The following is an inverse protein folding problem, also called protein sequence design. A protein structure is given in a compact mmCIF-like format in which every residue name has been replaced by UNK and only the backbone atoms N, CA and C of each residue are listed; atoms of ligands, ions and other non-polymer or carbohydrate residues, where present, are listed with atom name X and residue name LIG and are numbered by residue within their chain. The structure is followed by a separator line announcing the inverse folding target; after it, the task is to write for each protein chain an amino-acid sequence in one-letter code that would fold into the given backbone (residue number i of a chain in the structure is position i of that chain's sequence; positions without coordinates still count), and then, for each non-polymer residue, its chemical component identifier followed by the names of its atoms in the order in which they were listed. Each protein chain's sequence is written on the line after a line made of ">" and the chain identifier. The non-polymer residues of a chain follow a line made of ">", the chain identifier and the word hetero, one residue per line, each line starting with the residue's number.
data_IF_682722751913
#
_entry.id   IF_682722751913
#
_cell.length_a   1.000
_cell.length_b   1.000
_cell.length_c   1.000
_cell.angle_alpha   90.00
_cell.angle_beta   90.00
_cell.angle_gamma   90.00
#
_symmetry.space_group_name_H-M   'P 1'
#
loop_
_entity.id
_entity.type
_entity.pdbx_description
1 polymer ?
#
# COMPACT_ATOMS: atom_id res chain seq x y z
N UNK A 1 -40.14 11.57 -1.48
CA UNK A 1 -39.39 11.93 -2.58
C UNK A 1 -38.28 13.04 -1.88
N UNK A 2 -38.62 13.24 -0.90
CA UNK A 2 -37.38 13.96 -0.42
C UNK A 2 -36.38 13.06 0.54
N UNK A 3 -36.23 11.90 0.72
CA UNK A 3 -35.24 11.47 1.34
C UNK A 3 -34.03 10.53 0.25
N UNK A 4 -34.47 10.62 -1.21
CA UNK A 4 -33.65 10.52 -2.14
C UNK A 4 -32.32 11.80 -2.61
N UNK A 5 -33.32 12.98 -2.45
CA UNK A 5 -32.48 14.35 -2.72
C UNK A 5 -31.67 14.04 -1.65
N UNK A 6 -32.38 14.27 -0.23
CA UNK A 6 -31.06 13.92 1.11
C UNK A 6 -29.66 13.06 0.58
N UNK A 7 -30.21 12.02 0.53
CA UNK A 7 -28.99 10.98 0.11
C UNK A 7 -28.00 11.56 -0.95
N UNK A 8 -28.28 11.77 -2.06
CA UNK A 8 -28.04 12.24 -2.74
C UNK A 8 -26.89 13.66 -2.98
N UNK A 9 -27.17 14.42 -1.41
CA UNK A 9 -26.95 15.94 -1.34
C UNK A 9 -25.50 15.05 -0.53
N UNK A 10 -26.01 14.24 0.71
CA UNK A 10 -25.07 13.62 1.20
C UNK A 10 -23.68 12.90 0.65
N UNK A 11 -24.30 12.44 -0.32
CA UNK A 11 -23.39 11.38 -1.12
C UNK A 11 -21.88 12.34 -1.81
N UNK A 12 -22.83 13.39 -2.48
CA UNK A 12 -22.05 14.55 -3.60
C UNK A 12 -21.39 15.55 -2.42
N UNK A 13 -21.12 15.83 -1.58
CA UNK A 13 -20.67 16.32 -0.26
C UNK A 13 -19.65 15.10 0.06
N UNK A 14 -19.92 13.97 0.32
CA UNK A 14 -18.76 13.04 0.88
C UNK A 14 -17.79 12.84 -0.52
N UNK A 15 -18.39 12.66 -1.59
CA UNK A 15 -17.35 13.19 -2.76
C UNK A 15 -16.93 13.95 -3.11
N UNK A 16 -16.82 15.33 -2.34
CA UNK A 16 -16.22 16.66 -2.75
C UNK A 16 -15.10 16.37 -1.58
N UNK A 17 -15.35 16.14 -0.30
CA UNK A 17 -14.62 15.85 0.56
C UNK A 17 -13.49 15.04 0.57
N UNK A 18 -13.71 13.75 -0.17
CA UNK A 18 -12.88 13.01 -0.76
C UNK A 18 -12.25 13.68 -1.93
N UNK A 19 -12.42 14.57 -3.18
CA UNK A 19 -11.61 14.79 -4.09
C UNK A 19 -11.01 15.96 -3.46
N UNK A 20 -10.78 16.35 -2.22
CA UNK A 20 -10.69 17.44 -1.70
C UNK A 20 -8.70 16.41 -1.20
N UNK A 21 -9.30 15.19 -0.11
CA UNK A 21 -8.46 14.74 -0.11
C UNK A 21 -7.68 14.67 -0.96
N UNK A 22 -7.68 14.05 -2.01
CA UNK A 22 -7.11 13.38 -3.15
C UNK A 22 -6.22 14.30 -3.68
N UNK A 23 -6.85 15.78 -4.23
CA UNK A 23 -6.21 16.82 -4.43
C UNK A 23 -4.80 17.49 -3.19
N UNK A 24 -5.09 17.11 -1.97
CA UNK A 24 -4.30 17.70 -0.59
C UNK A 24 -3.16 16.42 -1.14
N UNK A 25 -3.49 15.39 -1.02
CA UNK A 25 -2.65 13.96 -1.23
C UNK A 25 -1.39 14.30 -2.44
N UNK A 26 -2.45 14.62 -3.60
CA UNK A 26 -1.33 15.02 -5.23
C UNK A 26 -0.12 15.93 -4.64
N UNK A 27 -0.94 17.21 -3.97
CA UNK A 27 0.01 18.44 -3.90
C UNK A 27 0.99 17.74 -2.95
N UNK A 28 0.80 17.12 -1.89
CA UNK A 28 2.13 16.53 -1.28
C UNK A 28 3.04 15.47 -1.74
N UNK A 29 2.56 14.95 -2.96
CA UNK A 29 3.80 13.94 -3.90
C UNK A 29 3.78 15.08 -5.07
N UNK A 30 3.52 15.89 -5.33
CA UNK A 30 3.74 16.86 -6.34
C UNK A 30 5.06 17.89 -5.51
N UNK A 31 5.16 18.21 -4.38
CA UNK A 31 5.73 18.99 -3.87
C UNK A 31 7.47 18.23 -3.66
N UNK A 32 7.04 17.18 -3.25
CA UNK A 32 7.92 16.18 -2.95
C UNK A 32 9.05 15.45 -4.55
N UNK A 33 8.66 15.73 -5.43
CA UNK A 33 8.39 14.98 -7.16
C UNK A 33 9.80 16.16 -7.11
N UNK A 34 9.59 17.97 -6.88
CA UNK A 34 10.23 18.91 -6.97
C UNK A 34 11.08 19.26 -6.35
N UNK A 35 11.21 18.50 -4.95
CA UNK A 35 12.68 18.67 -4.22
C UNK A 35 13.47 17.56 -4.46
N UNK A 36 12.75 16.24 -5.01
CA UNK A 36 13.72 15.04 -5.17
C UNK A 36 14.51 15.81 -6.60
N UNK A 37 13.89 16.23 -7.54
CA UNK A 37 14.78 17.10 -8.68
C UNK A 37 15.51 18.40 -8.44
N UNK A 38 15.56 18.74 -7.57
CA UNK A 38 16.70 19.83 -6.47
C UNK A 38 17.74 18.92 -5.33
N UNK A 39 17.25 17.79 -5.44
CA UNK A 39 18.54 17.45 -4.39
C UNK A 39 19.10 15.79 -4.83
N UNK A 40 19.76 16.34 -5.85
CA UNK A 40 21.07 15.64 -6.36
C UNK A 40 22.30 16.32 -6.20
N UNK A 41 22.74 16.95 -5.34
CA UNK A 41 24.32 16.94 -4.33
C UNK A 41 23.87 17.06 -3.33
N UNK A 42 24.31 16.14 -2.25
CA UNK A 42 24.98 15.88 -1.14
C UNK A 42 24.84 14.92 -0.50
N UNK A 43 26.29 14.16 -1.11
CA UNK A 43 26.55 12.73 -0.16
C UNK A 43 27.36 13.15 1.17
N UNK A 44 26.80 13.21 2.27
CA UNK A 44 27.38 12.38 3.41
C UNK A 44 26.84 11.89 4.93
N UNK A 45 27.52 11.20 5.52
CA UNK A 45 27.14 11.48 7.07
C UNK A 45 26.23 10.18 7.24
N UNK A 46 26.98 9.06 7.77
CA UNK A 46 26.71 7.90 8.71
C UNK A 46 25.88 8.08 9.51
N UNK A 47 24.70 7.61 10.06
CA UNK A 47 23.62 7.74 10.38
C UNK A 47 23.40 5.76 10.46
N UNK A 48 24.44 5.36 11.43
CA UNK A 48 23.82 3.78 11.97
C UNK A 48 21.69 4.00 12.43
N UNK A 49 21.19 4.16 12.18
CA UNK A 49 19.21 4.53 12.24
C UNK A 49 18.80 3.18 12.12
N UNK A 50 19.15 2.27 12.48
CA UNK A 50 18.32 0.52 12.15
C UNK A 50 17.49 0.97 13.27
N UNK A 51 16.38 0.84 13.04
CA UNK A 51 14.57 0.60 13.74
C UNK A 51 14.39 2.41 14.27
N UNK A 52 14.72 3.31 13.81
CA UNK A 52 13.76 4.36 13.97
C UNK A 52 12.10 4.07 14.16
N UNK A 53 10.96 4.57 14.65
CA UNK A 53 10.10 4.54 14.98
C UNK A 53 9.36 5.11 13.41
N UNK A 54 9.73 6.01 12.63
CA UNK A 54 9.26 6.42 11.36
C UNK A 54 10.16 5.36 10.41
N UNK A 55 10.65 4.58 10.18
CA UNK A 55 10.66 3.41 9.10
C UNK A 55 9.53 2.55 9.68
N UNK A 56 8.78 2.37 10.84
CA UNK A 56 7.47 1.35 10.52
C UNK A 56 6.77 2.38 9.96
N UNK A 57 6.45 3.22 9.68
CA UNK A 57 5.73 3.77 8.72
C UNK A 57 5.45 3.07 7.46
N UNK A 58 6.61 3.24 6.89
CA UNK A 58 7.37 2.56 5.44
C UNK A 58 7.33 1.01 5.71
N UNK A 59 7.41 0.66 6.74
CA UNK A 59 7.19 -1.00 6.64
C UNK A 59 6.00 -1.93 6.80
N UNK A 60 4.91 -0.45 7.16
CA UNK A 60 3.42 -1.04 7.16
C UNK A 60 2.93 -1.08 5.64
N UNK A 61 3.22 0.32 4.68
CA UNK A 61 2.85 0.29 3.77
C UNK A 61 3.63 -0.70 2.44
N UNK A 62 5.08 -1.00 2.52
CA UNK A 62 5.41 -2.25 1.68
C UNK A 62 5.05 -3.89 2.20
N UNK A 63 4.83 -4.13 3.46
CA UNK A 63 4.12 -5.14 3.81
C UNK A 63 2.91 -5.14 3.31
N UNK A 64 1.94 -4.43 3.34
CA UNK A 64 0.75 -4.58 2.71
C UNK A 64 1.00 -4.33 1.05
N UNK A 65 1.53 -4.56 0.44
CA UNK A 65 1.90 -4.34 -0.88
C UNK A 65 2.11 -5.35 -1.09
N UNK A 66 3.47 -6.17 -0.38
CA UNK A 66 3.99 -7.54 -1.10
C UNK A 66 2.76 -8.11 -0.81
N UNK A 67 2.26 -8.26 0.45
CA UNK A 67 0.75 -9.68 0.66
C UNK A 67 0.08 -9.71 -0.18
N UNK A 68 -0.56 -8.20 -0.70
CA UNK A 68 -1.66 -7.69 -1.90
C UNK A 68 -0.71 -8.80 -3.27
N UNK A 69 0.51 -8.14 -3.58
CA UNK A 69 1.04 -8.95 -4.53
C UNK A 69 1.05 -10.74 -4.93
N UNK A 70 1.73 -10.82 -3.40
CA UNK A 70 1.83 -12.55 -3.05
C UNK A 70 0.45 -13.33 -2.83
N UNK A 71 -0.71 -12.50 -2.73
CA UNK A 71 -1.95 -13.11 -2.65
C UNK A 71 -2.28 -13.15 -4.04
N UNK A 72 -2.11 -12.33 -5.07
CA UNK A 72 -2.57 -12.51 -6.35
C UNK A 72 -1.68 -13.47 -7.40
N UNK A 73 -0.66 -13.47 -7.30
CA UNK A 73 0.55 -13.82 -8.24
C UNK A 73 1.44 -15.49 -7.19
N UNK A 74 0.39 -16.18 -6.55
CA UNK A 74 0.81 -17.34 -5.64
C UNK A 74 1.95 -18.28 -6.77
N UNK A 75 1.81 -18.39 -7.62
CA UNK A 75 2.35 -19.02 -8.62
C UNK A 75 4.31 -18.72 -8.53
N UNK A 76 4.26 -17.21 -8.84
CA UNK A 76 5.57 -16.69 -8.88
C UNK A 76 6.25 -16.51 -7.66
N UNK A 77 8.06 -17.47 -8.19
CA UNK A 77 8.83 -17.28 -7.31
C UNK A 77 9.09 -16.08 -6.77
N UNK A 78 9.35 -15.11 -8.02
CA UNK A 78 10.23 -13.72 -7.74
C UNK A 78 9.15 -12.91 -8.24
N UNK A 79 8.79 -11.57 -7.70
CA UNK A 79 7.95 -10.70 -8.07
C UNK A 79 8.74 -9.34 -8.77
N UNK A 80 9.79 -9.37 -8.96
CA UNK A 80 10.89 -8.28 -9.43
C UNK A 80 9.83 -7.43 -10.58
N UNK A 81 9.97 -6.29 -10.09
CA UNK A 81 9.31 -4.93 -11.10
C UNK A 81 7.85 -5.59 -10.81
N UNK A 82 7.14 -5.66 -9.97
CA UNK A 82 5.66 -6.09 -9.56
C UNK A 82 5.59 -5.12 -8.43
N UNK A 83 4.36 -3.71 -9.15
CA UNK A 83 4.06 -3.18 -8.19
C UNK A 83 2.60 -2.83 -8.10
N UNK A 84 2.22 -2.38 -7.27
CA UNK A 84 0.08 -2.77 -7.36
C UNK A 84 0.36 -1.83 -8.54
N UNK A 85 0.53 -0.68 -9.01
CA UNK A 85 0.19 0.43 -10.33
C UNK A 85 0.07 -0.61 -11.10
N UNK A 86 0.70 -1.56 -11.33
CA UNK A 86 1.08 -2.33 -12.57
C UNK A 86 0.61 -3.80 -12.50
N UNK A 87 -0.17 -4.04 -11.40
CA UNK A 87 -0.54 -5.42 -11.19
C UNK A 87 -1.63 -5.92 -12.77
N UNK A 88 -2.13 -5.29 -13.93
CA UNK A 88 -3.02 -5.56 -14.89
C UNK A 88 -2.02 -5.98 -15.92
N UNK A 89 -1.48 -5.33 -16.30
CA UNK A 89 0.27 -5.56 -16.79
C UNK A 89 0.54 -6.83 -16.74
N UNK A 90 1.22 -7.12 -14.92
CA UNK A 90 1.28 -8.30 -14.74
C UNK A 90 0.83 -8.81 -14.47
N UNK A 91 -0.59 -9.35 -14.80
CA UNK A 91 -1.48 -10.27 -15.04
C UNK A 91 -1.28 -11.01 -16.79
N UNK A 92 -1.37 -10.09 -17.34
CA UNK A 92 -1.06 -10.16 -18.79
C UNK A 92 0.37 -10.86 -19.00
N UNK A 93 1.11 -10.32 -18.17
CA UNK A 93 2.40 -10.72 -18.49
C UNK A 93 2.46 -12.22 -18.37
N UNK A 94 2.68 -12.46 -16.85
CA UNK A 94 2.48 -13.68 -16.43
C UNK A 94 1.57 -14.77 -17.00
N UNK A 95 0.71 -14.37 -17.82
CA UNK A 95 -0.33 -14.85 -18.33
C UNK A 95 -0.45 -15.64 -20.11
N UNK A 96 1.09 -14.80 -20.45
CA UNK A 96 1.73 -14.84 -21.98
C UNK A 96 3.02 -15.66 -21.92
N UNK A 97 2.45 -16.69 -22.63
CA UNK A 97 3.76 -17.37 -23.02
C UNK A 97 4.73 -16.95 -23.77
N UNK A 98 6.14 -16.99 -22.51
CA UNK A 98 7.18 -15.59 -23.62
C UNK A 98 7.69 -16.36 -25.60
N UNK A 99 7.57 -17.57 -25.53
CA UNK A 99 8.00 -18.02 -27.33
C UNK A 99 6.75 -17.80 -27.86
N UNK A 100 5.80 -17.98 -27.72
CA UNK A 100 4.53 -17.89 -28.62
C UNK A 100 3.68 -16.90 -28.69
N UNK A 101 3.39 -16.09 -27.54
CA UNK A 101 2.86 -14.96 -27.34
C UNK A 101 1.74 -15.27 -27.46
N UNK A 102 1.10 -16.70 -26.53
CA UNK A 102 0.04 -16.63 -26.79
C UNK A 102 -0.67 -16.77 -25.46
N UNK A 103 -1.64 -16.27 -24.93
CA UNK A 103 -2.10 -15.50 -23.89
C UNK A 103 -2.83 -17.20 -23.31
N UNK A 104 -2.25 -17.94 -22.22
CA UNK A 104 -3.60 -18.50 -21.17
C UNK A 104 -4.69 -17.92 -20.48
N UNK A 105 -5.86 -17.76 -21.46
CA UNK A 105 -6.96 -16.64 -21.10
C UNK A 105 -7.59 -17.64 -19.90
N UNK A 106 -7.61 -19.08 -19.74
CA UNK A 106 -7.66 -19.14 -18.28
C UNK A 106 -7.24 -18.62 -17.04
N UNK A 107 -5.75 -18.60 -17.02
CA UNK A 107 -4.94 -18.29 -15.91
C UNK A 107 -4.99 -16.78 -16.18
N UNK A 108 -5.34 -16.10 -17.17
CA UNK A 108 -5.46 -14.69 -17.19
C UNK A 108 -6.73 -14.56 -16.02
N UNK A 109 -7.74 -14.90 -16.43
CA UNK A 109 -8.94 -14.85 -15.71
C UNK A 109 -9.16 -15.34 -14.57
N UNK A 110 -8.55 -16.35 -13.75
CA UNK A 110 -8.37 -16.81 -12.67
C UNK A 110 -7.19 -15.64 -11.88
N UNK A 111 -6.25 -15.23 -12.26
CA UNK A 111 -5.93 -14.08 -11.43
C UNK A 111 -6.49 -12.99 -11.37
N UNK A 112 -7.25 -12.37 -12.34
CA UNK A 112 -7.99 -11.02 -12.67
C UNK A 112 -9.05 -10.98 -11.52
N UNK A 113 -9.77 -12.36 -11.52
CA UNK A 113 -10.87 -12.48 -10.47
C UNK A 113 -10.65 -13.03 -9.09
N UNK A 114 -9.14 -13.15 -9.10
CA UNK A 114 -8.68 -13.20 -7.83
C UNK A 114 -8.03 -11.70 -7.14
N UNK A 115 -7.53 -11.19 -7.48
CA UNK A 115 -7.25 -9.40 -7.90
C UNK A 115 -8.77 -8.36 -7.59
N UNK A 116 -9.74 -9.05 -8.30
CA UNK A 116 -10.91 -8.06 -7.92
C UNK A 116 -11.72 -8.50 -6.56
N UNK A 117 -11.88 -9.73 -6.49
CA UNK A 117 -12.54 -10.33 -5.01
C UNK A 117 -11.86 -10.09 -4.07
N UNK A 118 -10.12 -9.42 -4.08
CA UNK A 118 -8.84 -9.40 -3.01
C UNK A 118 -9.39 -7.57 -2.88
N UNK A 119 -9.60 -6.90 -3.52
CA UNK A 119 -9.80 -5.67 -3.96
C UNK A 119 -11.11 -5.04 -3.97
N UNK A 120 -12.37 -6.08 -3.61
CA UNK A 120 -13.22 -5.76 -3.03
C UNK A 120 -13.50 -5.85 -1.76
N UNK A 121 -12.94 -6.92 -1.34
CA UNK A 121 -12.66 -7.07 0.35
C UNK A 121 -11.44 -5.73 1.03
N UNK A 122 -10.80 -5.56 0.34
CA UNK A 122 -9.93 -4.35 1.01
C UNK A 122 -10.54 -2.97 0.47
N UNK A 123 -11.75 -3.14 -0.04
CA UNK A 123 -12.55 -1.39 -0.37
C UNK A 123 -13.38 -1.07 0.41
N UNK A 124 -14.42 -2.39 1.06
CA UNK A 124 -14.93 -2.55 2.18
C UNK A 124 -14.36 -2.43 3.42
N UNK A 125 -13.05 -2.00 3.96
CA UNK A 125 -12.19 -1.11 4.59
C UNK A 125 -11.80 0.14 4.21
N UNK A 126 -12.55 0.89 3.10
CA UNK A 126 -11.98 2.09 2.76
C UNK A 126 -10.76 2.04 1.84
N UNK A 127 -10.11 0.87 1.51
CA UNK A 127 -9.33 0.66 0.62
C UNK A 127 -9.69 1.09 -0.92
N UNK A 128 -8.85 2.00 -1.57
CA UNK A 128 -9.00 2.55 -2.72
C UNK A 128 -7.93 2.15 -4.16
N UNK A 129 -7.98 1.26 -4.75
CA UNK A 129 -7.23 1.28 -5.33
C UNK A 129 -6.58 2.05 -6.27
N UNK A 130 -7.01 3.16 -7.01
CA UNK A 130 -6.59 4.38 -7.86
C UNK A 130 -5.92 5.51 -6.49
N UNK A 131 -5.88 5.38 -5.45
CA UNK A 131 -4.77 6.05 -4.62
C UNK A 131 -4.32 5.77 -3.47
N UNK A 132 -4.56 4.23 -3.21
CA UNK A 132 -3.50 3.93 -1.93
C UNK A 132 -2.53 3.19 -2.11
N UNK A 133 -2.53 2.70 -3.72
CA UNK A 133 -1.22 2.36 -4.40
C UNK A 133 0.09 3.51 -4.35
N UNK A 134 -0.60 4.31 -4.92
CA UNK A 134 0.49 5.52 -4.96
C UNK A 134 0.80 5.90 -3.97
N UNK A 135 -0.44 6.06 -2.22
CA UNK A 135 0.27 6.58 -1.17
C UNK A 135 1.09 5.23 -0.76
N UNK A 136 1.05 3.95 -0.91
CA UNK A 136 1.83 3.09 -0.53
C UNK A 136 3.33 3.56 -0.61
N UNK A 137 3.59 3.66 -2.20
CA UNK A 137 4.76 3.66 -2.76
C UNK A 137 5.76 5.48 -1.92
N UNK A 138 4.68 6.16 -1.94
CA UNK A 138 4.57 7.86 -1.46
C UNK A 138 5.85 7.40 -0.33
N UNK A 139 4.72 6.79 0.65
CA UNK A 139 5.01 5.81 2.43
C UNK A 139 6.42 5.55 2.27
N UNK A 140 6.84 4.19 1.59
CA UNK A 140 7.69 3.81 1.23
C UNK A 140 8.73 4.34 1.23
N UNK A 141 8.41 5.18 0.02
CA UNK A 141 9.86 6.30 -0.40
C UNK A 141 10.05 7.21 0.67
N UNK A 142 9.52 7.78 1.33
CA UNK A 142 9.46 8.90 2.34
C UNK A 142 10.36 8.11 3.66
N UNK A 143 9.33 7.16 3.97
CA UNK A 143 10.07 6.85 5.35
C UNK A 143 10.85 5.13 5.13
N UNK A 144 11.01 4.84 3.93
CA UNK A 144 11.78 3.46 3.84
C UNK A 144 11.10 2.18 4.96
N UNK A 145 11.76 1.14 4.04
CA UNK A 145 11.42 0.06 4.88
C UNK A 145 12.34 -0.91 5.66
N UNK A 146 12.20 -1.46 6.53
CA UNK A 146 13.27 -2.24 7.73
C UNK A 146 14.13 -2.98 6.43
N UNK A 147 15.39 -2.68 6.87
CA UNK A 147 16.27 -3.44 5.69
C UNK A 147 16.39 -5.23 6.69
N UNK A 148 16.27 -5.03 7.81
CA UNK A 148 16.94 -5.93 8.61
C UNK A 148 14.95 -6.89 8.71
N UNK A 149 15.22 -8.05 9.00
CA UNK A 149 14.40 -8.59 9.50
C UNK A 149 14.35 -8.53 10.89
N UNK A 150 12.98 -7.92 11.52
CA UNK A 150 13.10 -7.43 13.27
C UNK A 150 13.47 -8.93 13.73
N UNK A 151 14.11 -8.99 14.97
CA UNK A 151 14.55 -10.41 15.45
C UNK A 151 13.22 -11.12 16.33
N UNK A 152 13.30 -12.33 16.24
CA UNK A 152 12.45 -12.78 16.37
C UNK A 152 11.85 -12.25 17.62
N UNK A 153 12.21 -11.83 18.84
CA UNK A 153 12.09 -11.26 20.10
C UNK A 153 11.50 -9.90 19.91
N UNK A 154 11.64 -9.27 19.24
CA UNK A 154 11.28 -7.86 18.62
C UNK A 154 9.58 -7.96 17.67
N UNK A 155 10.06 -9.08 17.33
CA UNK A 155 8.11 -9.48 16.47
C UNK A 155 7.20 -9.09 17.33
N UNK A 156 7.76 -10.03 18.25
CA UNK A 156 6.50 -10.14 19.34
C UNK A 156 5.72 -8.81 19.95
N UNK A 157 6.44 -7.57 19.81
CA UNK A 157 6.42 -6.18 20.40
C UNK A 157 5.73 -5.49 19.08
N UNK A 158 5.89 -6.06 18.10
CA UNK A 158 4.92 -5.29 17.12
C UNK A 158 3.74 -5.70 16.69
N UNK A 159 2.60 -5.09 17.32
CA UNK A 159 1.38 -5.34 17.52
C UNK A 159 0.66 -4.15 17.24
N UNK A 160 -0.68 -4.43 16.65
CA UNK A 160 -1.69 -3.45 15.79
C UNK A 160 -1.73 -2.62 16.54
N UNK A 161 -1.70 -2.36 18.08
CA UNK A 161 -2.31 -1.32 18.57
C UNK A 161 -0.86 -0.47 19.14
N UNK A 162 0.53 -1.15 18.73
CA UNK A 162 1.83 0.01 18.99
C UNK A 162 2.32 0.41 18.01
N UNK A 163 1.77 -0.14 16.57
CA UNK A 163 1.89 0.86 15.68
C UNK A 163 1.01 1.40 15.05
N UNK A 164 -0.33 1.77 15.52
CA UNK A 164 -1.16 2.72 15.94
C UNK A 164 -0.50 3.71 16.77
N UNK A 165 -0.19 3.58 17.62
CA UNK A 165 0.47 4.95 18.71
C UNK A 165 1.62 5.60 18.27
N UNK A 166 2.35 4.42 17.11
CA UNK A 166 3.54 5.25 16.52
C UNK A 166 2.97 5.72 14.89
N UNK A 167 2.19 5.73 14.59
CA UNK A 167 1.37 6.50 13.53
C UNK A 167 0.99 7.39 14.00
N UNK A 168 0.29 7.18 14.90
CA UNK A 168 -0.08 9.09 15.58
C UNK A 168 0.82 9.55 15.95
N UNK A 169 1.83 9.46 16.47
CA UNK A 169 3.16 9.73 17.53
C UNK A 169 4.06 10.51 16.21
N UNK A 170 4.36 10.01 15.18
CA UNK A 170 5.34 10.00 14.25
C UNK A 170 4.97 10.52 12.98
N UNK A 171 3.42 9.86 12.71
CA UNK A 171 3.24 10.41 10.94
C UNK A 171 2.29 11.90 11.20
N UNK A 172 3.33 12.75 10.08
CA UNK A 172 2.04 14.16 9.70
C UNK A 172 0.65 13.85 9.64
N UNK A 173 -0.23 15.06 10.58
CA UNK A 173 -1.50 14.58 10.73
C UNK A 173 -2.58 14.34 9.55
N UNK A 174 -2.14 14.92 8.50
CA UNK A 174 -2.28 14.97 7.24
C UNK A 174 -2.43 13.24 6.53
N UNK A 175 -1.39 12.71 6.78
CA UNK A 175 -1.26 11.47 6.55
C UNK A 175 -2.02 10.63 7.71
N UNK A 176 -1.92 10.95 8.43
CA UNK A 176 -2.47 9.64 10.11
C UNK A 176 -3.82 8.68 9.50
N UNK A 177 -4.92 9.29 8.84
CA UNK A 177 -5.79 8.42 8.31
C UNK A 177 -5.54 7.79 7.41
N UNK A 178 -4.81 7.60 5.97
CA UNK A 178 -4.76 6.88 5.00
C UNK A 178 -3.49 5.77 5.85
N UNK A 179 -2.71 6.09 6.73
CA UNK A 179 -1.87 5.07 7.39
C UNK A 179 -2.29 4.18 8.21
N UNK A 180 -3.54 4.82 8.75
CA UNK A 180 -4.43 4.28 9.99
C UNK A 180 -5.51 3.04 8.99
N UNK A 181 -5.66 3.43 7.70
CA UNK A 181 -6.33 2.64 6.70
C UNK A 181 -5.17 1.55 5.85
N UNK A 182 -4.30 1.73 5.65
CA UNK A 182 -3.51 0.77 5.16
C UNK A 182 -3.00 -0.43 6.74
N UNK A 183 -2.53 -0.25 7.75
CA UNK A 183 -2.31 -1.01 8.88
C UNK A 183 -3.72 -1.48 9.07
N UNK A 184 -4.76 -1.42 8.80
CA UNK A 184 -6.24 -2.17 8.88
C UNK A 184 -5.76 -2.87 8.01
N UNK A 185 -5.74 -2.81 6.94
CA UNK A 185 -5.95 -3.63 5.54
C UNK A 185 -4.37 -4.55 5.84
N UNK A 186 -3.17 -4.44 6.32
CA UNK A 186 -2.54 -5.28 6.68
C UNK A 186 -2.89 -6.19 7.67
N UNK A 187 -3.55 -5.79 8.31
CA UNK A 187 -4.07 -7.01 10.12
C UNK A 187 -5.33 -7.44 9.13
N UNK A 188 -6.29 -7.24 8.44
CA UNK A 188 -7.36 -8.31 7.90
C UNK A 188 -6.07 -9.07 6.97
N UNK A 189 -5.20 -8.54 6.17
CA UNK A 189 -4.64 -9.93 5.04
C UNK A 189 -3.90 -10.34 6.32
N UNK A 190 -3.45 -10.22 7.66
CA UNK A 190 -2.54 -10.60 8.16
C UNK A 190 -3.76 -12.12 8.72
N UNK A 191 -4.87 -11.94 9.03
CA UNK A 191 -5.84 -13.04 9.63
C UNK A 191 -5.89 -13.80 8.40
N UNK A 192 -6.30 -13.23 7.27
CA UNK A 192 -6.45 -14.14 5.93
C UNK A 192 -5.26 -15.03 5.56
N UNK A 193 -3.71 -14.86 5.69
CA UNK A 193 -3.09 -15.62 5.16
C UNK A 193 -2.20 -16.19 6.57
N UNK A 194 -2.40 -15.92 7.58
CA UNK A 194 -2.09 -16.19 9.13
C UNK A 194 -0.18 -15.74 9.24
N UNK A 195 0.11 -15.04 8.56
CA UNK A 195 1.66 -14.89 8.95
C UNK A 195 1.81 -13.93 9.84
N UNK A 196 3.24 -13.62 10.12
CA UNK A 196 3.26 -12.40 11.53
C UNK A 196 2.88 -11.29 10.02
N UNK A 197 2.48 -10.24 10.93
CA UNK A 197 2.66 -8.99 10.49
C UNK A 197 3.29 -8.29 9.62
N UNK A 198 4.84 -8.58 9.73
CA UNK A 198 5.95 -7.96 9.42
C UNK A 198 6.55 -9.38 9.10
N UNK A 199 6.92 -9.57 7.70
CA UNK A 199 7.57 -10.88 7.74
C UNK A 199 8.79 -10.38 5.73
N UNK A 200 9.83 -10.98 6.29
CA UNK A 200 10.98 -10.84 4.78
C UNK A 200 10.46 -12.05 3.59
#
# INVERSE_FOLDING_TARGET
>A
MDQIATDLKAKNEQLTKEIDHLKTMLSLMKEKTDLGDRTQACNSGSVDESTGPSRLLGEIAFQLDKRILMHIFQAQKRLYGFTLLNIREKIIEVSTHPVTGNVDKGYQLYLTQRYTTLMNRLSQLGYKAALHPLFSEFVVNTYGNLKERPNENSLHLVTPNSLKKVILATAPKKLQKDLLLLLNCLCYMKEDDRKPLFFC
#
